data_IF_551036126588
#
_entry.id   IF_551036126588
#
_cell.length_a   1.000
_cell.length_b   1.000
_cell.length_c   1.000
_cell.angle_alpha   90.00
_cell.angle_beta   90.00
_cell.angle_gamma   90.00
#
_symmetry.space_group_name_H-M   'P 1'
#
loop_
_entity.id
_entity.type
_entity.pdbx_description
1 polymer ?
#
# COMPACT_ATOMS: atom_id res chain seq x y z
N UNK A 1 -29.24 23.27 -10.04
CA UNK A 1 -30.40 22.20 -9.58
C UNK A 1 -29.26 21.64 -8.52
N UNK A 2 -29.75 21.48 -7.20
CA UNK A 2 -29.17 20.45 -5.88
C UNK A 2 -29.43 19.04 -6.63
N UNK A 3 -28.57 18.21 -7.05
CA UNK A 3 -28.19 16.84 -6.98
C UNK A 3 -28.91 16.10 -5.81
N UNK A 4 -29.76 15.75 -5.92
CA UNK A 4 -30.09 15.05 -4.78
C UNK A 4 -29.13 13.60 -4.32
N UNK A 5 -28.60 14.06 -3.69
CA UNK A 5 -26.54 13.07 -3.08
C UNK A 5 -27.62 11.59 -3.27
N UNK A 6 -26.91 11.22 -3.49
CA UNK A 6 -26.93 9.51 -3.48
C UNK A 6 -26.68 8.72 -2.18
N UNK A 7 -27.77 9.36 -1.60
CA UNK A 7 -27.40 9.10 -0.06
C UNK A 7 -28.78 7.99 0.50
N UNK A 8 -28.40 6.93 0.53
CA UNK A 8 -29.46 5.66 1.03
C UNK A 8 -28.98 5.26 2.09
N UNK A 9 -30.76 5.47 3.16
CA UNK A 9 -30.56 5.32 4.36
C UNK A 9 -31.05 3.40 4.09
N UNK A 10 -29.77 2.93 5.21
CA UNK A 10 -29.90 1.23 5.63
C UNK A 10 -30.48 0.94 6.67
N UNK A 11 -31.14 0.18 7.28
CA UNK A 11 -31.65 -0.31 8.64
C UNK A 11 -31.52 -2.07 8.68
N UNK A 12 -31.32 -2.72 7.65
CA UNK A 12 -31.20 -3.95 7.59
C UNK A 12 -29.19 -4.09 7.16
N UNK A 13 -28.98 -5.09 8.43
CA UNK A 13 -27.85 -5.61 7.92
C UNK A 13 -27.21 -6.78 7.03
N UNK A 14 -28.41 -7.04 6.55
CA UNK A 14 -28.42 -8.24 5.65
C UNK A 14 -28.25 -8.02 4.39
N UNK A 15 -28.61 -6.13 4.07
CA UNK A 15 -28.95 -5.96 2.53
C UNK A 15 -27.70 -6.56 1.36
N UNK A 16 -28.24 -6.42 0.70
CA UNK A 16 -27.23 -7.56 -0.55
C UNK A 16 -26.12 -6.61 -0.97
N UNK A 17 -26.81 -5.22 -1.28
CA UNK A 17 -26.12 -4.26 -1.60
C UNK A 17 -24.39 -3.67 -0.83
N UNK A 18 -24.88 -4.62 0.63
CA UNK A 18 -23.65 -4.19 1.61
C UNK A 18 -22.88 -5.30 1.29
N UNK A 19 -22.65 -6.25 0.65
CA UNK A 19 -22.24 -7.50 0.66
C UNK A 19 -20.49 -7.83 1.22
N UNK A 20 -20.06 -6.16 0.12
CA UNK A 20 -18.46 -6.01 0.05
C UNK A 20 -17.97 -5.08 1.46
N UNK A 21 -18.70 -5.01 2.18
CA UNK A 21 -18.80 -4.41 3.93
C UNK A 21 -18.27 -5.50 4.98
N UNK A 22 -19.24 -6.69 4.49
CA UNK A 22 -19.49 -7.80 5.48
C UNK A 22 -18.16 -8.73 5.87
N UNK A 23 -18.47 -9.01 6.83
CA UNK A 23 -17.55 -10.00 7.72
C UNK A 23 -15.26 -9.33 7.20
N UNK A 24 -15.60 -8.22 7.27
CA UNK A 24 -14.35 -7.81 7.14
C UNK A 24 -13.61 -8.27 7.88
N UNK A 25 -13.66 -9.28 8.84
CA UNK A 25 -12.22 -9.91 9.51
C UNK A 25 -11.84 -11.14 8.81
N UNK A 26 -12.98 -11.94 8.22
CA UNK A 26 -12.19 -13.28 7.89
C UNK A 26 -11.65 -13.02 6.78
N UNK A 27 -11.64 -11.88 6.05
CA UNK A 27 -10.98 -11.64 4.72
C UNK A 27 -11.12 -12.55 3.52
N UNK A 28 -12.12 -13.38 3.02
CA UNK A 28 -12.33 -14.33 2.13
C UNK A 28 -12.19 -13.17 0.80
N UNK A 29 -12.46 -11.95 0.57
CA UNK A 29 -13.19 -11.31 -0.47
C UNK A 29 -11.22 -10.85 -0.88
N UNK A 30 -10.55 -10.79 -0.21
CA UNK A 30 -9.33 -10.03 -0.46
C UNK A 30 -8.07 -11.50 -0.93
N UNK A 31 -8.30 -12.25 -0.62
CA UNK A 31 -7.61 -13.72 -0.58
C UNK A 31 -8.30 -14.19 -2.14
N UNK A 32 -9.75 -13.96 -2.74
CA UNK A 32 -9.97 -14.61 -4.00
C UNK A 32 -9.71 -13.74 -5.02
N UNK A 33 -8.86 -12.39 -4.55
CA UNK A 33 -9.09 -11.49 -5.43
C UNK A 33 -7.18 -10.83 -5.82
N UNK A 34 -6.61 -11.39 -4.88
CA UNK A 34 -5.00 -11.24 -6.13
C UNK A 34 -4.66 -11.63 -7.36
N UNK A 35 -4.79 -10.30 -8.42
CA UNK A 35 -5.07 -10.33 -9.66
C UNK A 35 -6.16 -10.97 -10.13
N UNK A 36 -7.07 -10.46 -9.84
CA UNK A 36 -9.01 -10.67 -10.44
C UNK A 36 -9.32 -9.10 -10.83
N UNK A 37 -9.37 -9.09 -12.37
CA UNK A 37 -9.37 -7.67 -13.14
C UNK A 37 -11.12 -7.12 -11.82
N UNK A 38 -11.99 -7.80 -11.59
CA UNK A 38 -13.05 -7.32 -10.98
C UNK A 38 -12.99 -7.16 -9.13
N UNK A 39 -11.81 -6.97 -8.75
CA UNK A 39 -11.62 -7.06 -6.97
C UNK A 39 -11.89 -5.88 -6.77
N UNK A 40 -12.21 -5.69 -5.44
CA UNK A 40 -12.88 -4.58 -4.52
C UNK A 40 -11.52 -4.56 -3.28
N UNK A 41 -11.53 -3.70 -2.72
CA UNK A 41 -10.62 -3.34 -1.47
C UNK A 41 -11.72 -2.36 -0.84
N UNK A 42 -11.61 -2.17 0.72
CA UNK A 42 -12.06 -1.40 1.89
C UNK A 42 -10.93 -0.68 2.34
N UNK A 43 -11.56 0.38 2.77
CA UNK A 43 -10.71 2.01 3.21
C UNK A 43 -11.57 2.14 3.91
N UNK A 44 -11.23 2.07 5.35
CA UNK A 44 -11.49 2.47 6.85
C UNK A 44 -10.64 4.06 7.32
N UNK A 45 -11.71 4.48 7.65
CA UNK A 45 -11.26 6.12 8.13
C UNK A 45 -11.04 7.27 7.73
N UNK A 46 -11.76 8.70 7.96
CA UNK A 46 -11.97 9.46 7.26
C UNK A 46 -10.88 10.34 6.36
N UNK A 47 -9.73 10.16 7.02
CA UNK A 47 -8.58 10.35 6.61
C UNK A 47 -8.12 9.69 5.08
N UNK A 48 -8.31 8.66 5.34
CA UNK A 48 -7.89 7.62 4.39
C UNK A 48 -9.12 7.73 2.82
N UNK A 49 -10.03 7.78 3.43
CA UNK A 49 -11.41 7.71 3.15
C UNK A 49 -11.26 9.26 1.73
N UNK A 50 -11.05 10.19 2.51
CA UNK A 50 -10.49 11.86 1.83
C UNK A 50 -9.47 11.52 0.83
N UNK A 51 -8.67 10.75 1.02
CA UNK A 51 -7.36 10.49 0.02
C UNK A 51 -8.13 9.55 -1.30
N UNK A 52 -8.85 8.83 -0.83
CA UNK A 52 -9.19 7.73 -1.92
C UNK A 52 -10.31 8.56 -3.18
N UNK A 53 -10.91 9.66 -1.95
CA UNK A 53 -11.75 10.31 -2.82
C UNK A 53 -11.01 11.62 -4.04
N UNK A 54 -9.73 12.22 -3.30
CA UNK A 54 -9.33 13.51 -4.04
C UNK A 54 -7.85 12.90 -4.56
N UNK A 55 -7.26 11.94 -4.58
CA UNK A 55 -5.91 11.85 -4.25
C UNK A 55 -5.80 10.17 -4.69
N UNK A 56 -6.49 9.23 -5.44
CA UNK A 56 -6.54 7.92 -5.48
C UNK A 56 -6.23 7.55 -6.78
N UNK A 57 -5.21 6.81 -6.92
CA UNK A 57 -5.59 5.66 -8.91
C UNK A 57 -6.36 5.60 -8.46
N UNK A 58 -7.53 4.99 -7.72
CA UNK A 58 -8.80 3.89 -7.59
C UNK A 58 -9.99 5.18 -7.89
N UNK A 59 -10.65 4.00 -8.30
CA UNK A 59 -12.63 4.52 -8.56
C UNK A 59 -12.98 4.04 -7.34
N UNK A 60 -13.64 4.64 -6.71
CA UNK A 60 -14.96 4.43 -5.67
C UNK A 60 -16.05 3.94 -6.09
N UNK A 61 -16.14 2.96 -5.66
CA UNK A 61 -17.38 1.90 -6.03
C UNK A 61 -18.55 2.42 -5.15
N UNK A 62 -18.29 2.23 -3.68
CA UNK A 62 -19.78 2.98 -2.84
C UNK A 62 -19.50 3.72 -1.58
N UNK A 63 -19.65 4.19 -1.03
CA UNK A 63 -19.27 4.77 0.64
C UNK A 63 -20.43 4.13 1.65
N UNK A 64 -20.12 3.46 2.73
CA UNK A 64 -20.75 3.54 4.35
C UNK A 64 -20.34 4.04 5.16
N UNK A 65 -21.42 4.77 5.66
CA UNK A 65 -21.65 5.76 6.70
C UNK A 65 -21.70 5.42 8.04
N UNK A 66 -21.88 5.67 8.74
CA UNK A 66 -22.18 5.89 10.56
C UNK A 66 -23.60 6.94 10.47
N UNK A 67 -24.75 7.03 10.72
CA UNK A 67 -25.73 7.87 10.49
C UNK A 67 -25.19 9.46 11.59
N UNK A 68 -24.60 8.83 12.75
CA UNK A 68 -23.62 10.00 12.82
C UNK A 68 -22.47 10.88 12.43
N UNK A 69 -22.40 10.73 11.03
CA UNK A 69 -21.82 11.46 10.36
C UNK A 69 -22.18 11.62 8.96
N UNK A 70 -23.82 12.00 8.59
CA UNK A 70 -24.13 12.60 7.84
C UNK A 70 -23.77 13.73 7.38
N UNK A 71 -23.19 15.00 7.61
CA UNK A 71 -22.42 15.92 7.29
C UNK A 71 -21.46 15.41 6.31
N UNK A 72 -20.33 14.48 6.74
CA UNK A 72 -19.98 13.60 5.52
C UNK A 72 -20.34 13.10 4.63
N UNK A 73 -21.22 12.20 4.68
CA UNK A 73 -22.15 11.54 3.96
C UNK A 73 -22.73 12.72 3.03
N UNK A 74 -23.25 13.60 3.00
CA UNK A 74 -23.48 14.47 2.14
C UNK A 74 -22.23 15.48 1.35
N UNK A 75 -21.01 15.56 2.17
CA UNK A 75 -19.86 15.85 1.63
C UNK A 75 -19.52 14.85 0.47
N UNK A 76 -19.30 13.64 1.18
CA UNK A 76 -18.39 12.77 0.23
C UNK A 76 -19.81 12.55 -1.17
N UNK A 77 -20.84 12.35 -1.01
CA UNK A 77 -21.85 12.14 -2.18
C UNK A 77 -21.74 13.61 -3.04
N UNK A 78 -21.08 14.87 -2.79
CA UNK A 78 -21.07 15.87 -3.88
C UNK A 78 -19.78 15.90 -4.90
N UNK A 79 -18.66 14.78 -3.53
CA UNK A 79 -17.50 14.73 -4.13
C UNK A 79 -17.45 12.91 -5.32
N UNK A 80 -18.33 12.41 -4.90
CA UNK A 80 -18.77 11.16 -6.35
C UNK A 80 -19.59 11.28 -6.84
N UNK A 81 -19.19 10.95 -8.02
CA UNK A 81 -20.05 11.68 -9.24
C UNK A 81 -21.51 10.41 -9.53
N UNK A 82 -22.21 10.89 -9.91
CA UNK A 82 -23.51 10.62 -10.12
C UNK A 82 -23.65 8.98 -10.63
N UNK A 83 -23.88 7.91 -9.57
CA UNK A 83 -23.99 6.44 -9.32
C UNK A 83 -23.42 5.83 -8.45
N UNK A 84 -22.26 6.31 -7.72
CA UNK A 84 -21.64 6.13 -6.61
C UNK A 84 -22.66 6.09 -5.73
N UNK A 85 -23.18 5.16 -4.75
CA UNK A 85 -24.16 5.08 -3.80
C UNK A 85 -23.27 5.10 -2.32
N UNK A 86 -24.03 6.22 -1.45
CA UNK A 86 -23.59 6.87 -0.17
C UNK A 86 -24.52 6.12 0.88
N UNK A 87 -24.09 4.84 1.17
CA UNK A 87 -25.12 4.15 2.61
C UNK A 87 -24.53 4.59 3.82
N UNK A 88 -25.63 5.23 4.27
CA UNK A 88 -26.02 5.59 5.82
C UNK A 88 -26.65 4.43 6.54
N UNK A 89 -26.36 3.99 7.50
CA UNK A 89 -26.69 3.11 8.88
C UNK A 89 -26.21 3.87 10.03
N UNK A 90 -27.21 3.04 10.96
CA UNK A 90 -27.01 3.11 12.40
C UNK A 90 -25.63 2.75 12.83
N UNK A 91 -25.15 2.90 13.85
CA UNK A 91 -24.21 2.29 14.32
C UNK A 91 -23.85 0.94 14.94
N UNK A 92 -25.29 0.89 15.40
CA UNK A 92 -25.65 -1.35 15.90
C UNK A 92 -25.47 -1.93 14.69
N UNK A 93 -26.09 -1.06 13.46
CA UNK A 93 -26.31 -1.95 12.40
C UNK A 93 -25.13 -2.01 11.47
N UNK A 94 -23.86 -0.89 11.33
CA UNK A 94 -22.40 -1.05 10.94
C UNK A 94 -21.95 -2.14 11.50
N UNK A 95 -21.89 -1.80 13.45
CA UNK A 95 -20.96 -3.14 13.57
C UNK A 95 -21.49 -4.41 13.12
N UNK A 96 -22.91 -4.85 12.91
CA UNK A 96 -23.32 -6.30 12.20
C UNK A 96 -22.78 -6.45 11.37
N UNK A 97 -22.95 -5.54 9.97
CA UNK A 97 -22.70 -5.80 8.62
C UNK A 97 -20.96 -5.99 8.78
N UNK A 98 -20.12 -5.32 9.56
CA UNK A 98 -18.62 -5.54 9.25
C UNK A 98 -18.28 -6.57 10.42
N UNK A 99 -19.10 -6.69 10.94
CA UNK A 99 -18.65 -8.08 12.15
C UNK A 99 -17.80 -7.71 13.31
N UNK A 100 -17.74 -6.26 14.04
CA UNK A 100 -17.41 -5.97 14.92
C UNK A 100 -17.10 -4.32 15.12
N UNK A 101 -17.47 -4.10 16.38
CA UNK A 101 -17.44 -3.06 16.95
C UNK A 101 -16.35 -1.21 15.77
N UNK A 102 -16.97 -0.61 15.25
CA UNK A 102 -16.55 0.55 13.96
C UNK A 102 -16.16 1.70 14.97
N UNK A 103 -15.23 2.11 15.16
CA UNK A 103 -14.59 3.17 16.21
C UNK A 103 -14.51 4.48 14.72
N UNK A 104 -14.44 4.36 13.74
CA UNK A 104 -14.48 5.55 12.82
C UNK A 104 -15.46 5.83 12.16
N UNK A 105 -16.76 5.04 11.87
CA UNK A 105 -17.82 5.33 11.36
C UNK A 105 -17.83 5.40 9.61
N UNK A 106 -16.90 5.55 9.23
CA UNK A 106 -16.59 5.66 7.88
C UNK A 106 -16.01 5.10 6.97
N UNK A 107 -16.30 3.96 5.89
CA UNK A 107 -15.74 2.90 5.39
C UNK A 107 -15.94 3.20 3.45
N UNK A 108 -15.36 2.85 2.76
CA UNK A 108 -15.08 3.07 1.19
C UNK A 108 -14.99 1.84 0.60
N UNK A 109 -15.62 1.30 -0.57
CA UNK A 109 -15.08 0.34 -1.28
C UNK A 109 -14.59 0.84 -2.49
N UNK A 110 -13.36 0.61 -3.09
CA UNK A 110 -12.83 0.54 -3.94
C UNK A 110 -12.80 -0.10 -5.25
N UNK A 111 -12.55 0.12 -6.28
CA UNK A 111 -12.50 -0.82 -7.32
C UNK A 111 -10.88 -1.10 -7.87
N UNK A 112 -10.61 -2.42 -7.53
CA UNK A 112 -8.91 -2.80 -8.11
C UNK A 112 -9.21 -2.58 -9.49
N UNK A 113 -7.69 -1.76 -9.64
CA UNK A 113 -7.64 -1.51 -11.26
C UNK A 113 -6.49 -2.90 -11.47
N UNK A 114 -6.30 -3.58 -12.95
CA UNK A 114 -5.85 -4.67 -13.34
C UNK A 114 -4.32 -4.30 -13.20
N UNK A 115 -3.03 -4.55 -12.49
CA UNK A 115 -1.73 -4.70 -12.58
C UNK A 115 -1.16 -3.99 -13.40
N UNK A 116 -0.24 -2.91 -13.48
CA UNK A 116 0.94 -2.45 -14.25
C UNK A 116 1.73 -4.00 -14.78
N UNK A 117 1.82 -3.82 -16.05
CA UNK A 117 3.44 -4.20 -16.23
C UNK A 117 4.49 -3.99 -15.44
N UNK A 118 6.08 -4.02 -15.26
CA UNK A 118 7.15 -3.73 -14.31
C UNK A 118 7.79 -2.41 -15.23
N UNK A 119 7.75 -2.60 -16.57
CA UNK A 119 8.28 -1.25 -17.12
C UNK A 119 7.36 -0.42 -17.29
N UNK A 120 6.06 -0.35 -17.11
CA UNK A 120 4.74 0.69 -17.19
C UNK A 120 5.19 1.07 -15.78
N UNK A 121 5.27 0.26 -14.45
CA UNK A 121 4.96 0.96 -12.89
C UNK A 121 6.25 1.56 -12.84
N UNK A 122 7.91 1.28 -13.36
CA UNK A 122 9.00 1.48 -13.31
C UNK A 122 9.49 2.41 -14.01
N UNK A 123 8.58 3.16 -15.24
CA UNK A 123 8.96 4.40 -15.85
C UNK A 123 9.06 5.46 -15.15
N UNK A 124 9.97 6.17 -15.43
CA UNK A 124 10.41 7.51 -14.69
C UNK A 124 9.92 7.26 -12.93
N UNK A 125 10.75 5.98 -12.19
CA UNK A 125 10.84 5.99 -11.03
C UNK A 125 12.33 6.40 -10.66
N UNK A 126 12.52 7.29 -9.37
CA UNK A 126 13.70 7.82 -8.81
C UNK A 126 14.26 6.41 -8.08
N UNK A 127 13.39 5.98 -7.52
CA UNK A 127 13.98 4.64 -6.83
C UNK A 127 12.56 3.57 -6.78
N UNK A 128 12.92 2.54 -6.81
CA UNK A 128 12.06 1.42 -5.85
C UNK A 128 12.34 1.01 -4.55
N UNK A 129 11.18 0.74 -4.23
CA UNK A 129 11.60 -0.98 -2.87
C UNK A 129 10.36 -2.21 -3.84
N UNK A 130 12.13 -3.04 -3.14
CA UNK A 130 11.81 -4.57 -3.46
C UNK A 130 11.38 -5.46 -2.64
N UNK A 131 10.26 -5.88 -1.97
CA UNK A 131 10.04 -6.49 -1.11
C UNK A 131 9.61 -8.03 -1.42
N UNK A 132 10.84 -8.74 -0.54
CA UNK A 132 10.80 -10.34 -0.24
C UNK A 132 9.90 -10.74 0.57
N UNK A 133 9.01 -11.53 0.36
CA UNK A 133 8.02 -12.46 0.92
C UNK A 133 7.80 -11.68 2.77
N UNK A 134 7.60 -10.02 2.50
CA UNK A 134 6.59 -9.39 3.67
C UNK A 134 5.47 -9.88 3.96
N UNK A 135 5.53 -10.86 5.00
CA UNK A 135 3.80 -11.46 5.17
C UNK A 135 2.94 -10.82 6.45
N UNK A 136 3.63 -9.10 6.69
CA UNK A 136 3.57 -8.89 7.46
C UNK A 136 2.34 -7.21 6.89
N UNK A 137 1.24 -7.63 7.39
CA UNK A 137 0.44 -6.27 6.88
C UNK A 137 1.35 -4.99 7.20
N UNK A 138 1.32 -4.62 8.49
CA UNK A 138 1.98 -3.77 9.12
C UNK A 138 3.15 -3.21 8.44
N UNK A 139 4.01 -3.65 8.41
CA UNK A 139 5.31 -4.05 7.03
C UNK A 139 4.92 -3.28 5.80
N UNK A 140 4.31 -4.02 5.22
CA UNK A 140 3.86 -3.65 3.66
C UNK A 140 3.17 -2.30 3.96
N UNK A 141 2.27 -1.84 4.80
CA UNK A 141 1.77 -0.45 4.88
C UNK A 141 2.64 0.10 5.08
N UNK A 142 3.61 0.29 6.07
CA UNK A 142 4.80 1.16 6.44
C UNK A 142 5.40 1.23 4.95
N UNK A 143 5.88 0.27 4.60
CA UNK A 143 6.55 0.21 3.35
C UNK A 143 6.03 1.20 2.34
N UNK A 144 4.46 1.12 2.12
CA UNK A 144 3.82 1.93 1.05
C UNK A 144 4.20 3.33 1.54
N UNK A 145 4.25 3.90 2.56
CA UNK A 145 4.55 5.46 3.65
C UNK A 145 5.58 5.77 3.07
N UNK A 146 7.13 4.65 3.55
CA UNK A 146 8.03 5.21 3.19
C UNK A 146 8.22 5.39 1.94
N UNK A 147 7.60 4.70 0.81
CA UNK A 147 7.68 5.17 -0.51
C UNK A 147 7.57 6.47 -0.89
N UNK A 148 6.01 6.33 -0.29
CA UNK A 148 5.63 7.77 -0.36
C UNK A 148 6.26 9.41 -0.08
N UNK A 149 6.64 9.02 1.22
CA UNK A 149 7.11 9.96 2.57
C UNK A 149 8.35 10.42 2.07
N UNK A 150 9.43 9.47 1.15
CA UNK A 150 10.61 9.03 1.26
C UNK A 150 11.53 9.59 -0.68
N UNK A 151 10.72 8.81 -1.00
CA UNK A 151 11.12 8.01 -2.55
C UNK A 151 10.66 9.11 -3.66
N UNK A 152 10.57 10.55 -3.06
CA UNK A 152 9.82 11.77 -4.30
C UNK A 152 8.52 11.78 -4.88
N UNK A 153 8.43 12.96 -5.33
CA UNK A 153 7.29 12.87 -6.04
C UNK A 153 7.27 13.52 -7.69
N UNK A 154 6.64 13.38 -8.06
CA UNK A 154 6.33 14.20 -10.04
C UNK A 154 5.85 15.60 -9.48
N UNK A 155 5.40 16.66 -10.61
CA UNK A 155 5.41 17.86 -10.60
C UNK A 155 3.78 17.73 -9.91
N UNK A 156 3.02 16.95 -10.41
CA UNK A 156 1.37 16.94 -9.77
C UNK A 156 1.68 16.31 -8.70
N UNK A 157 2.29 15.87 -8.56
CA UNK A 157 2.75 15.07 -6.33
C UNK A 157 2.43 14.01 -6.18
N UNK A 158 2.33 13.38 -7.16
CA UNK A 158 2.32 11.10 -7.35
C UNK A 158 3.87 10.99 -6.97
N UNK A 159 3.46 10.03 -5.63
CA UNK A 159 4.61 9.58 -5.16
C UNK A 159 5.10 8.74 -7.03
N UNK A 160 6.82 9.08 -7.22
CA UNK A 160 7.27 8.38 -8.29
C UNK A 160 8.54 7.29 -7.62
N UNK A 161 8.03 6.62 -6.29
CA UNK A 161 8.83 5.02 -5.84
C UNK A 161 8.18 4.38 -5.51
N UNK A 162 7.72 3.53 -6.61
CA UNK A 162 7.02 2.20 -6.76
C UNK A 162 7.38 1.29 -5.81
N UNK A 163 6.40 0.11 -5.63
CA UNK A 163 6.87 -1.18 -4.99
C UNK A 163 6.51 -2.59 -6.20
N UNK A 164 7.81 -2.93 -6.18
CA UNK A 164 7.73 -4.34 -6.71
C UNK A 164 7.86 -5.32 -5.47
N UNK A 165 6.99 -6.05 -5.73
CA UNK A 165 6.88 -7.46 -4.46
C UNK A 165 6.60 -9.11 -5.13
N UNK A 166 6.84 -9.90 -4.49
CA UNK A 166 6.76 -11.67 -5.28
C UNK A 166 5.27 -11.78 -4.44
N UNK A 167 4.81 -12.75 -4.59
CA UNK A 167 3.72 -13.54 -4.99
C UNK A 167 3.22 -13.44 -2.99
N UNK A 168 4.54 -13.86 -2.04
CA UNK A 168 4.35 -14.51 -1.40
C UNK A 168 4.30 -12.90 -0.01
N UNK A 169 4.52 -11.53 -0.72
CA UNK A 169 4.09 -10.51 0.28
C UNK A 169 2.71 -9.97 0.35
N UNK A 170 2.42 -9.68 1.32
CA UNK A 170 1.05 -9.44 1.85
C UNK A 170 0.53 -8.10 0.62
N UNK A 171 -1.19 -8.54 0.21
CA UNK A 171 -1.57 -7.54 -0.45
C UNK A 171 -1.39 -5.74 0.51
N UNK A 172 -0.67 -5.24 -0.43
CA UNK A 172 -0.72 -3.92 -0.13
C UNK A 172 -2.65 -3.13 0.00
N UNK A 173 -3.32 -3.01 -1.13
CA UNK A 173 -4.58 -3.16 -0.56
C UNK A 173 -5.41 -3.97 0.44
N UNK A 174 -4.77 -4.83 0.77
CA UNK A 174 -5.46 -5.23 1.69
C UNK A 174 -6.02 -3.96 2.99
N UNK A 175 -7.29 -4.07 3.76
CA UNK A 175 -7.80 -2.96 4.80
C UNK A 175 -6.78 -2.72 5.68
N UNK A 176 -5.69 -3.38 6.55
CA UNK A 176 -4.75 -3.33 7.31
C UNK A 176 -3.46 -2.32 6.74
N UNK A 177 -3.12 -2.81 5.75
CA UNK A 177 -1.95 -2.16 4.96
C UNK A 177 -2.17 -0.69 4.78
N UNK A 178 -3.67 -0.32 4.19
CA UNK A 178 -3.88 0.81 3.57
C UNK A 178 -4.04 1.66 4.58
N UNK A 179 -4.97 1.29 6.04
CA UNK A 179 -5.01 1.89 7.75
C UNK A 179 -3.18 2.54 7.42
N UNK A 180 -2.12 1.69 7.62
CA UNK A 180 -1.09 1.36 8.15
C UNK A 180 -0.29 2.55 7.49
N UNK A 181 -0.83 2.61 6.08
CA UNK A 181 0.34 3.90 5.51
C UNK A 181 -0.73 4.77 4.74
N UNK A 182 -1.28 5.13 6.16
CA UNK A 182 -2.16 6.56 6.53
C UNK A 182 -2.68 6.71 4.67
N UNK A 183 -3.50 5.73 3.78
CA UNK A 183 -4.39 5.76 2.20
C UNK A 183 -2.88 5.79 1.55
N UNK A 184 -1.72 6.10 1.85
CA UNK A 184 -0.81 6.05 1.05
C UNK A 184 -0.66 4.81 -0.63
N UNK A 185 -0.83 3.58 0.04
CA UNK A 185 -0.93 2.51 -0.82
C UNK A 185 -2.30 2.56 -1.86
N UNK A 186 -2.99 3.74 -1.81
CA UNK A 186 -3.92 4.25 -2.68
C UNK A 186 -3.06 5.04 -4.22
N UNK A 187 -1.97 5.48 -3.21
CA UNK A 187 -1.56 6.32 -4.64
C UNK A 187 0.13 5.63 -5.09
N UNK A 188 0.57 5.03 -4.19
CA UNK A 188 2.05 4.41 -4.73
C UNK A 188 1.99 3.39 -5.95
N UNK A 189 2.49 3.60 -6.94
CA UNK A 189 2.19 2.61 -7.51
C UNK A 189 3.11 0.97 -6.88
N UNK A 190 2.20 -0.37 -7.71
CA UNK A 190 2.83 -1.39 -6.73
C UNK A 190 3.02 -1.96 -7.95
N UNK A 191 3.61 -3.24 -8.08
CA UNK A 191 3.38 -4.32 -9.13
C UNK A 191 4.05 -5.61 -8.46
N UNK A 192 3.13 -6.93 -8.66
CA UNK A 192 3.76 -7.83 -8.52
C UNK A 192 4.35 -8.65 -9.51
N UNK A 193 5.57 -9.60 -8.72
CA UNK A 193 6.47 -10.59 -9.78
C UNK A 193 6.05 -11.63 -9.05
N UNK A 194 6.83 -12.88 -9.88
CA UNK A 194 6.66 -14.17 -9.52
C UNK A 194 7.77 -14.33 -8.13
N UNK A 195 8.86 -13.94 -8.31
CA UNK A 195 9.90 -14.19 -7.30
C UNK A 195 11.03 -12.95 -7.61
N UNK A 196 11.14 -12.21 -6.45
CA UNK A 196 12.37 -10.97 -6.22
C UNK A 196 13.65 -11.29 -7.21
N UNK A 197 14.19 -12.86 -7.03
CA UNK A 197 15.31 -13.30 -7.53
C UNK A 197 15.46 -13.58 -9.53
N UNK A 198 13.86 -13.65 -9.50
CA UNK A 198 14.08 -13.87 -11.02
C UNK A 198 13.78 -12.32 -11.46
N UNK A 199 13.27 -11.40 -10.72
CA UNK A 199 13.21 -10.10 -11.37
C UNK A 199 14.49 -8.97 -11.61
N UNK A 200 15.69 -9.68 -11.06
CA UNK A 200 16.79 -8.78 -10.96
C UNK A 200 17.06 -8.42 -12.08
N UNK A 201 17.06 -9.23 -13.12
CA UNK A 201 17.77 -8.66 -14.47
C UNK A 201 17.05 -7.94 -15.17
N UNK A 202 15.94 -7.42 -14.95
CA UNK A 202 14.70 -6.81 -15.41
C UNK A 202 14.93 -5.48 -15.06
N UNK A 203 14.95 -5.57 -13.95
CA UNK A 203 15.48 -4.29 -12.90
C UNK A 203 16.59 -3.55 -13.21
N UNK A 204 17.37 -4.22 -13.87
CA UNK A 204 19.03 -3.95 -14.05
C UNK A 204 18.75 -3.58 -15.70
N UNK A 205 17.77 -4.19 -16.47
CA UNK A 205 17.53 -3.69 -17.60
C UNK A 205 16.99 -2.52 -17.79
N UNK A 206 16.11 -1.92 -16.70
CA UNK A 206 15.08 -0.84 -17.08
C UNK A 206 15.92 0.42 -16.15
N UNK A 207 17.05 -0.20 -16.31
CA UNK A 207 18.02 0.56 -15.48
C UNK A 207 18.39 1.55 -14.12
N UNK A 208 17.39 0.67 -13.39
CA UNK A 208 17.79 0.89 -11.77
C UNK A 208 19.08 -0.57 -11.02
N UNK A 209 19.82 0.39 -10.01
CA UNK A 209 20.61 -0.44 -9.50
C UNK A 209 19.94 -1.13 -8.04
N UNK A 210 20.36 -2.61 -8.47
CA UNK A 210 19.76 -3.19 -7.44
C UNK A 210 20.60 -3.44 -6.25
N UNK A 211 19.87 -2.95 -4.89
CA UNK A 211 20.81 -2.86 -3.76
C UNK A 211 19.83 -3.67 -2.47
N UNK A 212 20.78 -4.52 -2.23
CA UNK A 212 20.33 -5.35 -0.86
C UNK A 212 20.51 -5.16 0.62
N UNK A 213 19.61 -4.31 1.28
CA UNK A 213 19.73 -4.28 2.44
C UNK A 213 19.90 -5.63 3.53
N UNK A 214 21.24 -5.65 4.10
CA UNK A 214 21.23 -7.18 4.93
C UNK A 214 22.09 -6.39 6.58
N UNK A 215 21.98 -7.24 7.25
CA UNK A 215 22.53 -7.26 8.50
C UNK A 215 23.94 -8.01 8.48
N UNK A 216 24.72 -8.54 7.47
CA UNK A 216 25.54 -9.50 7.07
C UNK A 216 27.01 -8.12 7.21
N UNK A 217 27.96 -8.97 7.74
CA UNK A 217 29.02 -7.92 8.36
C UNK A 217 30.23 -7.45 7.25
N UNK A 218 30.32 -8.24 6.34
CA UNK A 218 31.04 -8.22 4.94
C UNK A 218 30.43 -6.85 3.94
N UNK A 219 28.72 -6.83 4.12
CA UNK A 219 28.19 -5.59 3.31
C UNK A 219 28.52 -4.29 3.42
N UNK A 220 28.54 -3.61 2.73
CA UNK A 220 29.31 -2.22 2.60
C UNK A 220 28.61 -1.35 3.82
N UNK A 221 28.97 -0.52 4.66
CA UNK A 221 28.00 0.43 5.59
C UNK A 221 27.41 1.81 5.22
N UNK A 222 26.45 1.57 5.15
CA UNK A 222 25.20 2.78 4.11
C UNK A 222 26.13 4.22 4.39
N UNK A 223 27.03 4.42 5.15
CA UNK A 223 27.59 5.86 5.76
C UNK A 223 28.50 5.68 4.86
N UNK A 224 29.26 4.73 4.20
CA UNK A 224 30.43 4.67 3.05
C UNK A 224 29.82 4.49 1.77
N UNK A 225 28.72 4.87 1.16
CA UNK A 225 27.92 4.15 0.25
C UNK A 225 27.76 5.68 -0.14
N UNK A 226 27.77 6.19 -0.88
CA UNK A 226 27.50 7.77 -1.73
C UNK A 226 25.73 7.24 -2.30
N UNK A 227 25.61 8.65 -3.02
CA UNK A 227 24.15 8.77 -3.29
C UNK A 227 23.95 7.34 -4.52
N UNK A 228 23.02 6.32 -5.01
CA UNK A 228 22.75 5.57 -5.62
C UNK A 228 22.00 6.51 -7.02
N UNK A 229 22.23 6.40 -8.02
CA UNK A 229 20.84 6.89 -9.16
C UNK A 229 19.95 5.61 -9.62
N UNK A 230 18.94 6.10 -9.06
CA UNK A 230 17.75 5.00 -9.35
C UNK A 230 17.79 3.87 -8.82
N UNK A 231 18.01 3.34 -7.19
CA UNK A 231 18.46 2.89 -6.40
C UNK A 231 16.78 1.59 -6.53
N UNK A 232 16.74 0.66 -6.54
CA UNK A 232 16.22 -0.57 -6.51
C UNK A 232 16.01 -1.22 -5.25
N UNK A 233 15.71 -0.63 -3.42
CA UNK A 233 16.21 -1.50 -2.77
C UNK A 233 15.27 -2.64 -2.14
N UNK A 234 16.21 -3.33 -2.33
CA UNK A 234 15.72 -5.10 -1.35
C UNK A 234 15.40 -5.08 -0.16
N UNK A 235 14.90 -5.11 0.68
CA UNK A 235 14.19 -5.91 1.27
C UNK A 235 13.48 -7.39 2.13
N UNK A 236 14.10 -7.94 2.96
CA UNK A 236 13.51 -9.22 3.33
C UNK A 236 12.33 -9.35 4.85
N UNK A 237 12.22 -10.47 4.76
CA UNK A 237 11.22 -11.14 5.70
C UNK A 237 11.98 -10.81 7.35
N UNK A 238 10.86 -10.58 7.80
CA UNK A 238 11.71 -10.43 9.51
C UNK A 238 11.85 -11.45 9.86
N UNK A 239 13.14 -11.95 10.48
CA UNK A 239 13.93 -12.89 10.65
C UNK A 239 15.04 -13.37 9.88
N UNK A 240 14.49 -14.25 8.57
CA UNK A 240 15.44 -14.90 7.68
C UNK A 240 16.24 -13.78 6.83
N UNK A 241 15.82 -12.49 6.69
CA UNK A 241 15.96 -11.16 5.68
C UNK A 241 15.64 -11.89 4.32
N UNK A 242 16.36 -11.31 3.24
CA UNK A 242 16.58 -11.72 2.01
C UNK A 242 17.37 -12.86 1.75
N UNK A 243 16.78 -13.41 0.53
CA UNK A 243 17.48 -15.52 0.36
C UNK A 243 18.39 -15.11 -0.13
N UNK A 244 19.17 -16.04 -0.09
CA UNK A 244 20.71 -15.96 -0.93
C UNK A 244 20.72 -16.17 -2.22
N UNK A 245 19.53 -16.45 -2.57
CA UNK A 245 19.51 -16.26 -4.43
C UNK A 245 19.52 -14.89 -4.60
N UNK A 246 18.79 -13.78 -4.17
CA UNK A 246 18.37 -12.74 -3.93
C UNK A 246 19.65 -11.81 -3.79
N UNK A 247 20.58 -12.05 -2.22
CA UNK A 247 21.82 -11.78 -1.97
C UNK A 247 22.82 -11.40 -3.44
N UNK A 248 22.89 -12.76 -3.57
CA UNK A 248 24.28 -12.99 -4.82
C UNK A 248 24.14 -12.80 -5.65
N UNK A 249 22.71 -11.95 -6.45
CA UNK A 249 22.54 -11.25 -7.45
C UNK A 249 22.59 -9.69 -7.63
N UNK A 250 22.44 -9.32 -6.49
CA UNK A 250 22.48 -7.85 -6.23
C UNK A 250 23.84 -6.95 -7.01
N UNK A 251 23.91 -6.04 -7.11
CA UNK A 251 24.97 -5.08 -7.42
C UNK A 251 25.26 -4.42 -6.16
N UNK A 252 24.80 -4.20 -5.32
CA UNK A 252 25.29 -3.64 -4.08
C UNK A 252 24.80 -4.42 -2.79
N UNK A 253 25.56 -5.03 -1.75
CA UNK A 253 25.12 -4.85 -0.53
C UNK A 253 25.28 -4.01 0.28
N UNK A 254 24.35 -3.47 1.31
CA UNK A 254 24.58 -2.39 1.87
C UNK A 254 23.97 -2.96 3.66
N UNK A 255 24.83 -2.46 4.59
CA UNK A 255 24.12 -2.73 5.98
C UNK A 255 24.42 -1.01 6.47
N UNK A 256 23.52 -1.34 7.74
CA UNK A 256 22.99 -0.01 8.52
C UNK A 256 23.85 -0.77 9.93
N UNK A 257 25.19 0.04 10.24
CA UNK A 257 25.75 0.00 11.12
C UNK A 257 24.80 0.21 12.69
N UNK A 258 25.01 -0.93 13.46
CA UNK A 258 24.12 -0.84 15.11
C UNK A 258 25.00 -1.23 15.87
N UNK A 259 24.40 -0.82 17.07
CA UNK A 259 25.63 -0.90 18.59
C UNK A 259 25.92 -2.34 18.49
N UNK A 260 26.78 -3.16 19.59
CA UNK A 260 27.15 -4.51 19.61
C UNK A 260 26.10 -5.05 20.10
N UNK A 261 25.35 -5.98 20.02
CA UNK A 261 23.98 -6.52 20.80
C UNK A 261 22.96 -6.29 20.51
N UNK A 262 22.86 -5.38 19.24
CA UNK A 262 21.44 -5.47 18.87
C UNK A 262 21.77 -6.20 17.44
N UNK A 263 20.45 -6.82 16.87
CA UNK A 263 20.38 -7.82 15.96
C UNK A 263 20.41 -7.50 14.42
N UNK A 264 18.94 -6.66 14.50
CA UNK A 264 18.05 -5.69 13.62
C UNK A 264 17.17 -4.96 13.92
N UNK A 265 16.88 -4.23 12.85
CA UNK A 265 15.81 -3.36 13.35
C UNK A 265 14.25 -3.56 12.65
N UNK A 266 13.58 -3.03 12.97
CA UNK A 266 11.94 -3.47 11.66
C UNK A 266 12.46 -3.27 10.75
N UNK A 267 11.89 -3.84 9.60
CA UNK A 267 12.40 -3.70 8.20
C UNK A 267 11.69 -2.05 7.34
N UNK A 268 10.62 -2.04 8.00
CA UNK A 268 10.03 -0.19 8.11
C UNK A 268 10.83 0.70 7.97
N UNK A 269 11.59 0.65 9.50
CA UNK A 269 12.69 1.82 9.66
C UNK A 269 14.12 2.00 8.90
N UNK A 270 14.67 0.49 9.24
CA UNK A 270 15.86 0.12 8.07
C UNK A 270 15.78 0.50 6.41
N UNK A 271 14.11 0.29 5.93
CA UNK A 271 13.88 1.11 4.60
C UNK A 271 13.94 2.48 4.34
N UNK A 272 13.85 3.06 5.61
CA UNK A 272 13.09 4.49 5.60
C UNK A 272 15.07 4.96 5.88
N UNK A 273 15.52 4.51 6.66
CA UNK A 273 16.88 4.90 6.78
C UNK A 273 17.70 5.14 5.24
N UNK A 274 17.91 3.64 5.25
CA UNK A 274 18.48 3.29 3.44
C UNK A 274 18.32 4.02 2.87
N UNK A 275 16.65 4.07 2.26
CA UNK A 275 15.94 4.85 1.11
C UNK A 275 16.54 6.62 1.31
N UNK A 276 16.36 6.53 3.00
CA UNK A 276 17.02 8.67 2.76
C UNK A 276 18.24 8.87 2.43
N UNK A 277 19.24 7.91 2.80
CA UNK A 277 20.47 8.47 2.34
C UNK A 277 21.16 7.81 0.94
N UNK A 278 20.12 6.74 0.12
CA UNK A 278 20.83 6.32 -1.35
C UNK A 278 20.34 7.16 -1.90
N UNK A 279 19.62 8.19 -2.08
CA UNK A 279 18.38 9.28 -2.45
C UNK A 279 18.71 10.08 -2.56
N UNK A 280 18.66 11.37 -3.10
CA UNK A 280 18.84 12.91 -3.13
C UNK A 280 17.10 13.32 -2.36
N UNK A 281 17.27 13.64 -1.50
CA UNK A 281 15.73 14.98 -0.93
C UNK A 281 15.61 15.58 -2.06
N UNK A 282 14.37 15.33 -1.82
CA UNK A 282 13.57 16.13 -3.28
C UNK A 282 13.58 17.95 -2.93
#
# INVERSE_FOLDING_TARGET
MKNEANVIQIDDPVDDRLIEYRCLRENRLARAMVGAPDGVFIAEGEKVVRLLLSRSRYRVRSLLLSSNRMELAEEYASLVGDGVPVYVADRSVMDEIVGFPIHRGVLASGIREPAGSLDSVLAGARACLVLESLANHDNVGGMMRVAAALGGCDEAGWPVCPVVMDRATCDPLYRKAIRVSMGHALRVPFVGVDSVPGSLGELDRLGLTTVALTTEADAVALDEVGEIERPALLLGTEGDGLSEAAQSQVKVRVRIPMTPGVDSLNVVTAAAIALSRLIRPV
#
